data_IF_010983923011
#
_entry.id   IF_010983923011
#
_cell.length_a   1.000
_cell.length_b   1.000
_cell.length_c   1.000
_cell.angle_alpha   90.00
_cell.angle_beta   90.00
_cell.angle_gamma   90.00
#
_symmetry.space_group_name_H-M   'P 1'
#
loop_
_entity.id
_entity.type
_entity.pdbx_description
1 polymer ?
#
# COMPACT_ATOMS: atom_id res chain seq x y z
N UNK A 1 2.32 21.83 4.01
CA UNK A 1 3.19 22.25 3.04
C UNK A 1 4.44 21.35 3.19
N UNK A 2 5.13 20.47 2.16
CA UNK A 2 6.06 19.55 2.06
C UNK A 2 6.50 19.94 0.63
N UNK A 3 8.21 19.66 0.83
CA UNK A 3 8.74 20.03 -0.55
C UNK A 3 8.81 18.71 -1.74
N UNK A 4 9.06 19.49 -3.10
CA UNK A 4 9.13 19.18 -4.23
C UNK A 4 10.93 18.59 -4.52
N UNK A 5 11.15 17.26 -4.69
CA UNK A 5 12.59 16.86 -5.16
C UNK A 5 12.33 16.42 -7.06
N UNK A 6 13.18 16.74 -7.42
CA UNK A 6 13.52 17.35 -8.50
C UNK A 6 15.00 16.06 -9.05
N UNK A 7 15.12 14.77 -10.48
CA UNK A 7 15.75 14.21 -10.38
C UNK A 7 16.30 14.23 -12.24
N UNK A 8 17.80 14.14 -12.36
CA UNK A 8 18.25 14.14 -13.15
C UNK A 8 18.61 12.59 -13.95
N UNK A 9 18.14 12.36 -15.36
CA UNK A 9 18.44 11.25 -15.59
C UNK A 9 19.81 10.79 -16.78
N UNK A 10 19.91 9.67 -16.82
CA UNK A 10 21.47 8.97 -17.58
C UNK A 10 21.06 7.46 -18.74
N UNK A 11 20.40 7.53 -19.58
CA UNK A 11 20.50 6.18 -20.63
C UNK A 11 21.25 5.51 -21.13
N UNK A 12 21.14 3.93 -21.24
CA UNK A 12 21.82 3.24 -22.52
C UNK A 12 20.96 2.00 -22.28
N UNK A 13 21.19 1.27 -23.49
CA UNK A 13 20.47 0.34 -24.31
C UNK A 13 20.15 -0.94 -23.89
N UNK A 14 19.02 -1.54 -24.38
CA UNK A 14 18.43 -2.51 -24.42
C UNK A 14 19.20 -3.78 -25.20
N UNK A 15 19.15 -4.92 -24.62
CA UNK A 15 18.68 -6.00 -26.35
C UNK A 15 17.94 -7.00 -25.51
N UNK A 16 17.01 -7.89 -26.26
CA UNK A 16 16.18 -8.95 -26.22
C UNK A 16 16.74 -10.36 -26.39
N UNK A 17 16.20 -11.19 -25.49
CA UNK A 17 15.69 -12.51 -25.59
C UNK A 17 14.52 -12.73 -25.36
N UNK A 18 13.28 -13.19 -26.09
CA UNK A 18 12.09 -14.42 -25.29
C UNK A 18 12.29 -16.26 -25.26
N UNK A 19 11.46 -16.23 -24.17
CA UNK A 19 11.50 -17.93 -24.47
C UNK A 19 9.88 -17.90 -23.78
N UNK A 20 9.13 -18.62 -24.15
CA UNK A 20 8.26 -18.67 -23.95
C UNK A 20 8.20 -20.28 -23.35
N UNK A 21 7.36 -20.65 -21.81
CA UNK A 21 6.88 -22.18 -21.65
C UNK A 21 5.59 -22.32 -20.67
N UNK A 22 4.91 -23.07 -21.82
CA UNK A 22 3.60 -23.53 -20.73
C UNK A 22 3.44 -24.52 -20.05
N UNK A 23 2.31 -24.29 -19.08
CA UNK A 23 2.60 -25.40 -18.11
C UNK A 23 0.85 -25.70 -17.84
N UNK A 24 0.38 -26.88 -17.60
CA UNK A 24 -0.66 -27.47 -17.85
C UNK A 24 -1.04 -27.60 -16.54
N UNK A 25 -2.38 -27.34 -16.11
CA UNK A 25 -2.88 -27.66 -14.75
C UNK A 25 -3.70 -29.43 -14.54
N UNK A 26 -3.16 -29.27 -13.43
CA UNK A 26 -3.97 -30.82 -12.69
C UNK A 26 -4.92 -30.51 -11.87
N UNK A 27 -6.01 -30.81 -11.69
CA UNK A 27 -7.10 -30.60 -10.61
C UNK A 27 -7.12 -31.76 -9.88
N UNK A 28 -7.60 -31.77 -8.46
CA UNK A 28 -7.41 -32.89 -7.65
C UNK A 28 -8.76 -32.63 -6.39
N UNK A 29 -9.80 -33.45 -6.71
CA UNK A 29 -11.00 -33.47 -6.42
C UNK A 29 -11.11 -34.08 -4.71
N UNK A 30 -11.32 -33.58 -3.65
CA UNK A 30 -12.46 -33.85 -2.82
C UNK A 30 -11.56 -35.00 -1.85
N UNK A 31 -12.18 -34.44 -0.17
CA UNK A 31 -13.10 -35.47 0.34
C UNK A 31 -13.37 -34.55 1.23
N UNK A 32 -14.99 -34.61 2.24
CA UNK A 32 -14.92 -33.79 3.39
C UNK A 32 -15.22 -34.69 4.97
N UNK A 33 -14.49 -34.22 5.80
CA UNK A 33 -14.70 -34.65 7.05
C UNK A 33 -15.16 -33.74 8.21
N UNK A 34 -16.29 -34.07 8.58
CA UNK A 34 -16.90 -33.30 9.56
C UNK A 34 -16.16 -32.98 11.04
N UNK A 35 -15.00 -31.75 11.15
CA UNK A 35 -14.65 -31.00 12.05
C UNK A 35 -14.03 -29.74 11.91
N UNK A 36 -14.86 -28.53 12.60
CA UNK A 36 -13.83 -27.17 12.06
C UNK A 36 -15.37 -26.28 12.05
N UNK A 37 -16.15 -25.90 12.38
CA UNK A 37 -17.19 -24.85 12.33
C UNK A 37 -16.49 -23.46 12.78
N UNK A 38 -15.84 -23.35 13.17
CA UNK A 38 -14.97 -22.05 14.16
C UNK A 38 -14.18 -21.52 13.36
N UNK A 39 -12.86 -22.58 12.40
CA UNK A 39 -11.92 -22.28 12.06
C UNK A 39 -12.14 -21.80 10.53
N UNK A 40 -13.31 -22.42 9.65
CA UNK A 40 -13.81 -21.99 8.41
C UNK A 40 -14.42 -20.97 8.55
N UNK A 41 -15.04 -20.34 9.59
CA UNK A 41 -15.97 -19.21 9.84
C UNK A 41 -15.01 -17.82 10.13
N UNK A 42 -13.71 -18.71 10.50
CA UNK A 42 -13.13 -17.36 10.79
C UNK A 42 -11.98 -17.53 9.51
N UNK A 43 -12.00 -18.48 8.91
CA UNK A 43 -10.96 -18.25 7.38
C UNK A 43 -11.78 -17.76 6.57
N UNK A 44 -12.96 -18.22 6.59
CA UNK A 44 -14.46 -17.24 5.97
C UNK A 44 -14.37 -15.65 5.32
N UNK A 45 -14.11 -14.85 7.13
CA UNK A 45 -14.34 -13.67 7.52
C UNK A 45 -13.04 -12.78 6.90
N UNK A 46 -11.71 -14.03 6.80
CA UNK A 46 -10.49 -13.36 6.60
C UNK A 46 -10.50 -13.58 5.01
N UNK A 47 -11.37 -14.59 4.59
CA UNK A 47 -11.10 -14.03 2.95
C UNK A 47 -11.66 -13.34 2.44
N UNK A 48 -12.84 -12.69 3.11
CA UNK A 48 -13.97 -11.65 2.74
C UNK A 48 -13.16 -10.29 3.44
N UNK A 49 -12.21 -10.06 3.90
CA UNK A 49 -11.67 -8.88 4.71
C UNK A 49 -10.61 -8.80 4.30
N UNK A 50 -9.59 -9.46 3.65
CA UNK A 50 -8.08 -10.03 2.90
C UNK A 50 -7.38 -10.00 4.07
N UNK A 51 -7.98 -9.78 5.86
CA UNK A 51 -7.19 -9.75 6.80
C UNK A 51 -6.14 -10.81 6.70
N UNK A 52 -4.89 -11.03 7.64
CA UNK A 52 -4.28 -12.04 7.89
C UNK A 52 -5.25 -12.86 9.04
N UNK A 53 -4.59 -14.35 9.34
CA UNK A 53 -4.97 -14.92 10.70
C UNK A 53 -4.17 -14.45 11.78
N UNK A 54 -4.54 -14.62 13.23
CA UNK A 54 -4.10 -14.40 14.44
C UNK A 54 -2.43 -14.67 14.13
N UNK A 55 -2.44 -16.03 14.05
CA UNK A 55 -0.80 -16.19 13.93
C UNK A 55 -0.09 -15.68 13.12
N UNK A 56 -0.19 -14.84 12.34
CA UNK A 56 0.13 -14.11 11.28
C UNK A 56 1.35 -13.10 12.00
N UNK A 57 0.63 -12.56 13.12
CA UNK A 57 1.10 -11.27 14.05
C UNK A 57 2.08 -11.73 14.41
N UNK A 58 2.32 -13.03 14.85
CA UNK A 58 3.41 -13.06 15.60
C UNK A 58 2.96 -13.74 17.34
N UNK A 59 4.10 -13.50 18.37
CA UNK A 59 4.00 -13.71 19.85
C UNK A 59 3.62 -12.73 20.50
N UNK A 60 2.49 -11.38 19.94
CA UNK A 60 2.35 -10.51 20.42
C UNK A 60 2.57 -10.23 22.00
N UNK A 61 2.23 -11.11 22.69
CA UNK A 61 2.08 -11.20 24.08
C UNK A 61 3.78 -10.91 24.57
N UNK A 62 4.75 -11.08 23.34
CA UNK A 62 6.27 -10.99 24.18
C UNK A 62 6.35 -9.58 24.18
N UNK A 63 5.72 -8.66 23.07
CA UNK A 63 6.18 -7.51 23.15
C UNK A 63 6.49 -6.57 24.28
N UNK A 64 6.92 -6.45 24.49
CA UNK A 64 7.81 -5.50 25.88
C UNK A 64 6.58 -4.28 25.93
N UNK A 65 6.28 -3.98 27.69
CA UNK A 65 5.92 -2.70 27.89
C UNK A 65 6.65 -1.52 27.67
N UNK A 66 6.20 -0.40 26.30
CA UNK A 66 6.30 0.58 26.55
C UNK A 66 6.88 1.44 27.23
N UNK A 67 7.97 2.34 27.16
CA UNK A 67 8.42 3.72 28.18
C UNK A 67 8.08 4.57 28.05
N UNK A 68 7.66 4.57 26.71
CA UNK A 68 7.19 6.55 25.64
C UNK A 68 5.53 5.84 25.79
N UNK A 69 5.13 5.96 24.40
CA UNK A 69 3.99 6.29 24.05
C UNK A 69 3.30 4.75 23.62
N UNK A 70 4.11 3.73 22.37
CA UNK A 70 3.72 2.60 22.18
C UNK A 70 5.05 2.34 22.02
N UNK A 71 5.43 0.80 21.84
CA UNK A 71 6.29 -0.16 21.70
C UNK A 71 5.65 -0.64 20.25
N UNK A 72 6.77 -0.48 19.19
CA UNK A 72 6.77 -0.91 17.70
C UNK A 72 7.31 -2.10 17.56
N UNK A 73 6.96 -3.38 17.23
CA UNK A 73 7.72 -4.54 16.56
C UNK A 73 8.07 -3.92 15.45
N UNK A 74 8.93 -4.86 14.36
CA UNK A 74 8.90 -5.04 12.99
C UNK A 74 9.52 -6.36 12.97
N UNK A 75 8.11 -7.02 12.08
CA UNK A 75 7.88 -8.55 12.18
C UNK A 75 8.52 -9.02 10.94
N UNK A 76 9.58 -10.26 10.69
CA UNK A 76 9.61 -10.36 9.47
C UNK A 76 8.36 -11.63 8.93
N UNK A 77 8.33 -10.90 7.88
CA UNK A 77 7.15 -12.42 6.76
C UNK A 77 7.73 -12.16 5.31
N UNK A 78 8.82 -11.99 5.42
CA UNK A 78 9.55 -12.62 4.10
C UNK A 78 9.51 -14.16 3.54
N UNK A 79 9.11 -15.00 4.69
CA UNK A 79 8.96 -16.61 4.25
C UNK A 79 10.47 -16.80 3.61
N UNK A 80 11.15 -16.39 4.47
CA UNK A 80 12.61 -16.97 5.36
C UNK A 80 13.37 -16.70 3.64
N UNK A 81 12.93 -15.51 3.32
CA UNK A 81 13.62 -14.93 1.83
C UNK A 81 14.76 -14.24 2.49
N UNK A 82 14.61 -13.28 3.57
CA UNK A 82 15.97 -12.54 4.25
C UNK A 82 15.91 -13.10 5.79
N UNK A 83 16.46 -13.50 6.42
CA UNK A 83 17.28 -13.57 7.86
C UNK A 83 16.48 -12.02 8.69
N UNK A 84 16.49 -11.85 9.94
CA UNK A 84 16.45 -11.19 10.28
C UNK A 84 17.72 -10.12 10.56
N UNK A 85 18.73 -10.71 10.12
CA UNK A 85 20.10 -9.81 10.13
C UNK A 85 20.07 -9.01 8.51
N UNK A 86 19.09 -9.50 8.00
CA UNK A 86 18.59 -8.60 6.88
C UNK A 86 17.23 -8.18 6.01
N UNK A 87 16.69 -7.92 7.42
CA UNK A 87 15.66 -6.78 7.70
C UNK A 87 15.67 -5.98 8.45
N UNK A 88 16.12 -4.32 7.84
CA UNK A 88 15.91 -3.59 8.75
C UNK A 88 15.14 -2.58 8.58
N UNK A 89 15.02 -1.68 9.37
CA UNK A 89 14.47 -0.32 10.02
C UNK A 89 15.36 0.84 9.84
N UNK A 90 14.83 2.22 9.60
CA UNK A 90 14.96 3.16 9.09
C UNK A 90 13.72 4.58 9.65
N UNK A 91 14.46 4.94 10.97
CA UNK A 91 13.37 5.76 11.87
C UNK A 91 14.48 7.01 12.48
N UNK A 92 14.25 8.39 12.56
CA UNK A 92 15.10 9.46 13.13
C UNK A 92 16.44 9.23 13.85
N UNK A 93 16.93 9.19 12.07
CA UNK A 93 18.41 9.16 11.81
C UNK A 93 18.86 7.64 12.42
N UNK A 94 18.01 7.08 13.36
CA UNK A 94 18.46 5.68 13.66
C UNK A 94 18.26 4.56 12.43
N UNK A 95 18.92 3.57 12.19
CA UNK A 95 18.80 2.46 11.82
C UNK A 95 19.53 1.44 12.10
N UNK A 96 18.98 -0.12 12.40
CA UNK A 96 19.19 -1.50 12.67
C UNK A 96 18.46 -2.02 11.93
N UNK A 97 19.18 -3.50 11.81
CA UNK A 97 18.39 -4.98 11.55
C UNK A 97 17.68 -5.33 12.68
N UNK A 98 16.72 -5.97 12.33
CA UNK A 98 15.29 -6.40 13.19
C UNK A 98 16.08 -7.48 14.36
N UNK A 99 16.94 -8.22 14.15
CA UNK A 99 18.56 -9.09 14.58
C UNK A 99 18.76 -7.99 15.61
N UNK A 100 19.21 -7.03 15.25
CA UNK A 100 20.05 -6.27 16.45
C UNK A 100 18.97 -5.39 17.59
N UNK A 101 17.74 -4.42 16.67
CA UNK A 101 16.99 -4.08 17.64
C UNK A 101 15.39 -4.53 16.84
N UNK A 102 14.75 -5.30 17.47
CA UNK A 102 13.20 -5.96 16.95
C UNK A 102 12.00 -4.89 17.35
N UNK A 103 12.55 -3.78 18.06
CA UNK A 103 11.42 -3.02 19.13
C UNK A 103 11.95 -1.76 18.88
N UNK A 104 10.79 -0.83 18.75
CA UNK A 104 11.05 0.45 18.56
C UNK A 104 10.20 1.21 20.03
N UNK A 105 10.88 1.72 21.00
CA UNK A 105 9.88 2.44 22.09
C UNK A 105 10.02 3.84 21.47
N UNK A 106 8.35 4.10 21.31
CA UNK A 106 8.17 5.05 20.35
C UNK A 106 7.92 6.71 21.03
N UNK A 107 8.28 7.66 20.85
CA UNK A 107 7.91 8.42 21.55
C UNK A 107 6.55 9.43 20.84
N UNK A 108 6.31 10.39 21.06
CA UNK A 108 5.20 11.32 20.54
C UNK A 108 6.02 12.27 19.67
N UNK A 109 5.59 12.50 18.61
CA UNK A 109 6.29 13.07 17.37
C UNK A 109 5.07 13.42 16.32
N UNK A 110 5.68 14.98 15.87
CA UNK A 110 4.04 15.76 14.98
C UNK A 110 4.11 14.65 13.56
N UNK A 111 5.05 13.65 13.28
CA UNK A 111 5.42 13.32 12.02
C UNK A 111 6.48 12.34 11.53
N UNK A 112 6.20 11.54 11.18
CA UNK A 112 7.25 9.89 11.06
C UNK A 112 6.68 9.18 9.68
N UNK A 113 8.33 9.00 9.61
CA UNK A 113 8.09 7.94 8.54
C UNK A 113 9.44 7.10 9.02
N UNK A 114 8.48 5.63 9.35
CA UNK A 114 9.57 4.27 9.25
C UNK A 114 9.76 3.78 8.25
N UNK A 115 10.88 3.65 7.55
CA UNK A 115 11.02 3.20 6.34
C UNK A 115 11.92 1.22 6.72
N UNK A 116 11.70 0.79 5.77
CA UNK A 116 11.78 -0.57 5.75
C UNK A 116 12.40 -1.48 4.86
N UNK A 117 13.83 -1.77 4.88
CA UNK A 117 14.56 -2.27 3.80
C UNK A 117 14.81 -4.14 4.05
N UNK A 118 15.24 -4.26 2.54
CA UNK A 118 15.40 -6.15 2.54
C UNK A 118 16.67 -6.06 2.13
N UNK A 119 18.03 -7.24 2.47
CA UNK A 119 19.11 -7.19 2.21
C UNK A 119 20.17 -6.63 2.36
N UNK A 120 19.59 -5.10 2.68
CA UNK A 120 20.55 -4.07 3.05
C UNK A 120 20.08 -2.67 3.31
N UNK A 121 20.62 -2.02 4.06
CA UNK A 121 20.09 -0.38 4.69
C UNK A 121 19.72 0.65 3.88
N UNK A 122 20.44 0.14 2.88
CA UNK A 122 20.22 1.12 1.10
C UNK A 122 19.65 0.55 -0.04
N UNK A 123 18.80 -0.50 0.31
CA UNK A 123 18.70 -1.55 -0.96
C UNK A 123 17.67 -0.86 -1.57
N UNK A 124 17.40 -1.01 -2.54
CA UNK A 124 15.87 -0.84 -3.53
C UNK A 124 14.82 -1.28 -3.34
N UNK A 125 15.21 -2.37 -3.03
CA UNK A 125 13.71 -3.18 -1.99
C UNK A 125 13.59 -2.70 -0.49
N UNK A 126 12.74 -1.31 -0.78
CA UNK A 126 12.22 -0.61 0.07
C UNK A 126 10.36 0.04 0.28
N UNK A 127 10.31 -0.27 1.60
CA UNK A 127 9.00 0.35 1.09
C UNK A 127 8.96 1.67 2.61
N UNK A 128 7.82 2.53 2.98
CA UNK A 128 7.63 3.30 4.35
C UNK A 128 6.46 3.14 4.73
N UNK A 129 6.12 3.34 6.24
CA UNK A 129 4.76 3.59 6.31
C UNK A 129 4.85 5.29 7.54
N UNK A 130 3.89 6.19 7.42
CA UNK A 130 3.48 7.26 7.77
C UNK A 130 2.98 7.00 9.25
N UNK A 131 3.07 7.90 10.09
CA UNK A 131 2.30 7.49 11.13
C UNK A 131 2.76 9.65 12.11
N UNK A 132 1.71 9.74 12.63
CA UNK A 132 2.14 10.54 14.32
C UNK A 132 1.76 10.07 15.35
N UNK A 133 2.69 10.39 16.34
CA UNK A 133 2.34 9.61 17.68
C UNK A 133 1.83 10.86 18.65
N UNK A 134 0.67 11.01 19.27
CA UNK A 134 0.44 12.09 20.08
C UNK A 134 0.98 11.31 21.53
N UNK A 135 0.51 12.63 23.00
CA UNK A 135 0.37 12.20 24.10
C UNK A 135 -0.32 10.94 24.29
N UNK A 136 -1.14 10.44 23.71
CA UNK A 136 -2.12 9.04 24.16
C UNK A 136 -2.76 8.68 22.78
N UNK A 137 -2.11 8.75 21.24
CA UNK A 137 -3.02 8.66 20.17
C UNK A 137 -1.72 8.43 18.90
N UNK A 138 -2.29 7.20 18.39
CA UNK A 138 -1.47 7.49 17.20
C UNK A 138 -2.33 7.43 15.60
N UNK A 139 -2.04 8.20 14.68
CA UNK A 139 -2.26 7.86 13.29
C UNK A 139 -1.43 7.10 12.73
N UNK A 140 -1.73 6.29 11.36
CA UNK A 140 -0.49 5.80 10.82
C UNK A 140 -1.58 4.90 9.80
N UNK A 141 -0.62 5.28 8.63
CA UNK A 141 -0.85 4.26 7.39
C UNK A 141 0.17 3.62 6.99
N UNK A 142 -0.01 2.26 6.01
CA UNK A 142 0.76 1.99 4.77
C UNK A 142 0.39 2.92 3.56
N UNK A 143 1.76 2.95 3.01
CA UNK A 143 1.04 4.20 1.79
C UNK A 143 1.63 3.58 0.44
N UNK A 144 0.90 4.18 -1.06
CA UNK A 144 1.50 3.45 -1.70
C UNK A 144 0.93 5.16 -3.12
N UNK A 145 0.57 6.17 -2.42
CA UNK A 145 0.80 7.32 -3.21
C UNK A 145 2.06 7.69 -4.11
N UNK A 146 3.13 7.02 -3.49
CA UNK A 146 4.24 7.04 -4.01
C UNK A 146 4.61 5.88 -5.16
N UNK A 147 4.83 4.85 -4.07
CA UNK A 147 5.11 3.36 -5.00
C UNK A 147 4.49 2.03 -3.64
N UNK A 148 4.72 1.28 -4.39
CA UNK A 148 4.36 -0.32 -3.96
C UNK A 148 5.87 -0.87 -4.08
N UNK A 149 6.32 -1.13 -2.79
CA UNK A 149 8.09 -1.64 -2.74
C UNK A 149 8.04 -3.13 -2.13
N UNK A 150 7.00 -3.35 -1.32
CA UNK A 150 7.06 -4.41 0.02
C UNK A 150 5.99 -4.63 0.24
N UNK A 151 5.19 -5.52 0.18
CA UNK A 151 4.17 -6.52 1.24
C UNK A 151 4.59 -5.45 2.78
N UNK A 152 3.38 -4.95 3.19
CA UNK A 152 3.63 -4.35 4.37
C UNK A 152 1.96 -4.26 4.80
N UNK A 153 2.05 -4.79 6.48
CA UNK A 153 0.48 -4.56 7.14
C UNK A 153 0.24 -4.25 8.78
N UNK A 154 0.03 -3.82 9.07
CA UNK A 154 0.07 -3.31 10.57
C UNK A 154 -0.77 -3.71 11.40
N UNK A 155 -0.39 -4.36 12.84
CA UNK A 155 -1.60 -4.10 13.73
C UNK A 155 -1.20 -3.21 14.24
N UNK A 156 -2.38 -2.65 15.54
CA UNK A 156 -2.33 -1.40 16.03
C UNK A 156 -3.19 -1.97 17.38
N UNK A 157 -2.53 -2.10 18.71
CA UNK A 157 -3.37 -2.67 19.69
C UNK A 157 -3.25 -1.57 20.78
N UNK A 158 -4.79 -1.42 21.54
CA UNK A 158 -4.83 -0.14 22.47
C UNK A 158 -4.32 -0.65 23.95
N UNK A 159 -4.35 -0.29 25.15
CA UNK A 159 -4.46 -0.60 26.08
C UNK A 159 -5.66 -0.93 26.19
N UNK A 160 -7.04 -0.49 26.20
CA UNK A 160 -8.24 -1.09 26.27
C UNK A 160 -8.56 -2.65 25.56
N UNK A 161 -7.88 -2.77 24.74
CA UNK A 161 -8.34 -4.52 24.05
C UNK A 161 -8.37 -4.12 22.76
N UNK A 162 -8.75 -2.96 21.90
CA UNK A 162 -9.17 -2.73 20.96
C UNK A 162 -7.89 -2.70 19.85
N UNK A 163 -8.33 -3.50 18.72
CA UNK A 163 -6.83 -3.77 17.32
C UNK A 163 -7.86 -3.20 16.39
N UNK A 164 -6.40 -2.77 15.16
CA UNK A 164 -7.16 -2.33 14.08
C UNK A 164 -5.86 -3.11 13.13
N UNK A 165 -6.30 -3.21 11.96
CA UNK A 165 -5.23 -3.95 11.40
C UNK A 165 -5.60 -2.90 10.19
N UNK A 166 -4.83 -2.69 8.97
CA UNK A 166 -4.60 -2.39 7.61
C UNK A 166 -3.58 -2.76 6.82
N UNK A 167 -3.78 -2.17 5.50
CA UNK A 167 -2.09 -2.61 4.52
C UNK A 167 -2.76 -3.43 3.76
N UNK A 168 -1.46 -4.11 2.84
CA UNK A 168 -1.54 -5.22 2.06
C UNK A 168 -2.22 -6.61 2.49
N UNK A 169 -3.34 -7.02 1.92
CA UNK A 169 -3.76 -7.99 2.19
C UNK A 169 -2.87 -9.68 2.30
N UNK A 170 -3.70 -10.61 3.13
CA UNK A 170 -2.42 -11.82 3.63
C UNK A 170 -2.27 -12.72 2.48
N UNK A 171 -3.14 -12.74 1.39
CA UNK A 171 -2.93 -13.26 -0.36
C UNK A 171 -1.35 -12.59 -0.72
N UNK A 172 -1.11 -10.82 -0.47
CA UNK A 172 -0.28 -10.61 -0.87
C UNK A 172 1.17 -11.16 -0.17
N UNK A 173 0.83 -11.50 1.04
CA UNK A 173 2.56 -11.99 1.96
C UNK A 173 2.48 -13.77 1.03
N UNK A 174 1.34 -14.47 1.18
CA UNK A 174 1.93 -15.44 0.82
C UNK A 174 2.08 -15.73 -1.26
N UNK A 175 1.74 -15.02 -1.40
CA UNK A 175 1.94 -15.30 -3.11
C UNK A 175 3.04 -14.59 -3.84
N UNK A 176 3.64 -13.86 -2.63
CA UNK A 176 5.20 -12.96 -2.86
C UNK A 176 4.90 -11.86 -4.01
N UNK A 177 6.15 -11.07 -3.96
CA UNK A 177 6.26 -9.89 -4.69
C UNK A 177 6.43 -10.09 -6.26
N UNK A 178 6.75 -11.23 -7.06
CA UNK A 178 7.20 -11.74 -8.00
C UNK A 178 5.56 -11.84 -9.11
N UNK A 179 4.37 -12.77 -7.93
CA UNK A 179 3.42 -12.99 -8.21
C UNK A 179 2.01 -11.76 -8.42
N UNK A 180 2.49 -11.38 -7.08
CA UNK A 180 2.21 -9.57 -7.36
C UNK A 180 2.07 -8.48 -8.12
N UNK A 181 3.52 -8.58 -8.27
CA UNK A 181 3.76 -7.50 -9.79
C UNK A 181 3.07 -8.38 -10.77
N UNK A 182 3.17 -9.83 -11.41
CA UNK A 182 2.54 -10.24 -12.57
C UNK A 182 0.76 -9.95 -12.43
N UNK A 183 -0.12 -10.17 -10.82
CA UNK A 183 -1.10 -9.93 -11.31
C UNK A 183 -1.38 -8.60 -11.69
N UNK A 184 -0.91 -7.54 -10.94
CA UNK A 184 -0.44 -5.74 -11.46
C UNK A 184 -0.86 -5.70 -12.83
N UNK A 185 0.15 -5.94 -13.69
CA UNK A 185 0.84 -6.03 -14.89
C UNK A 185 -0.58 -6.66 -15.68
N UNK A 186 -1.22 -7.71 -15.39
CA UNK A 186 -2.25 -8.52 -15.98
C UNK A 186 -3.76 -7.36 -15.68
N UNK A 187 -4.19 -7.09 -14.39
CA UNK A 187 -5.27 -6.46 -14.19
C UNK A 187 -5.05 -4.99 -14.45
N UNK A 188 -4.19 -4.24 -15.18
CA UNK A 188 -4.75 -2.43 -15.59
C UNK A 188 -4.33 -2.51 -17.03
N UNK A 189 -5.25 -1.28 -17.27
CA UNK A 189 -5.29 -1.19 -18.75
C UNK A 189 -3.67 -0.89 -19.56
N UNK A 190 -3.47 -0.85 -20.37
CA UNK A 190 -2.46 -0.83 -21.70
C UNK A 190 -1.54 0.66 -20.69
N UNK A 191 -2.60 1.61 -20.60
CA UNK A 191 -1.72 3.02 -20.50
C UNK A 191 -0.77 2.88 -18.89
N UNK A 192 -1.14 1.67 -18.08
CA UNK A 192 -0.58 1.36 -16.49
C UNK A 192 0.38 0.21 -17.07
N UNK A 193 0.58 -0.49 -17.71
CA UNK A 193 1.59 -1.79 -17.93
C UNK A 193 2.59 -1.49 -17.54
N UNK A 194 3.36 0.03 -18.13
CA UNK A 194 4.72 0.12 -18.03
C UNK A 194 5.61 0.33 -16.61
N UNK A 195 4.44 0.73 -15.49
CA UNK A 195 4.78 0.45 -14.14
C UNK A 195 5.17 -0.44 -13.31
N UNK A 196 4.82 -1.50 -14.20
CA UNK A 196 4.95 -2.79 -14.04
C UNK A 196 6.40 -3.13 -13.93
N UNK A 197 7.14 -2.63 -14.91
CA UNK A 197 8.51 -2.32 -15.57
C UNK A 197 9.39 -1.81 -15.60
N UNK A 198 9.15 -0.65 -15.47
CA UNK A 198 10.09 0.73 -15.12
C UNK A 198 10.93 0.92 -13.59
N UNK A 199 10.59 0.29 -12.73
CA UNK A 199 10.79 -0.48 -11.61
C UNK A 199 10.91 -1.73 -11.50
N UNK A 200 10.89 -2.20 -12.10
CA UNK A 200 11.36 -3.92 -11.64
C UNK A 200 12.88 -4.14 -11.50
N UNK A 201 12.85 -5.01 -11.01
CA UNK A 201 12.03 -6.30 -9.69
C UNK A 201 11.88 -5.45 -8.36
N UNK A 202 12.04 -3.83 -8.39
CA UNK A 202 12.07 -3.30 -7.25
C UNK A 202 10.71 -2.92 -6.54
N UNK A 203 10.10 -2.21 -7.51
CA UNK A 203 8.68 -1.72 -7.27
C UNK A 203 7.32 -1.18 -8.15
N UNK A 204 6.87 -0.53 -8.02
CA UNK A 204 5.84 -0.32 -8.97
C UNK A 204 5.64 1.39 -8.32
N UNK A 205 5.74 2.43 -9.19
CA UNK A 205 5.90 3.61 -8.87
C UNK A 205 4.56 4.45 -9.03
N UNK A 206 3.58 4.95 -8.58
CA UNK A 206 2.29 5.66 -9.03
C UNK A 206 2.32 5.97 -10.16
N UNK A 207 1.20 5.99 -10.95
CA UNK A 207 0.95 6.97 -12.07
C UNK A 207 1.57 8.27 -12.59
N UNK A 208 1.73 9.36 -11.54
CA UNK A 208 1.51 10.41 -11.39
C UNK A 208 3.34 10.63 -11.15
N UNK A 209 3.77 9.68 -11.01
CA UNK A 209 5.74 9.85 -11.03
C UNK A 209 5.99 9.09 -12.21
N UNK A 210 5.07 8.68 -13.68
CA UNK A 210 5.67 8.36 -14.45
C UNK A 210 6.00 9.53 -15.99
N UNK A 211 6.77 9.47 -16.50
CA UNK A 211 6.66 10.08 -17.48
C UNK A 211 5.78 10.10 -18.60
N UNK A 212 5.20 8.80 -18.70
CA UNK A 212 4.32 8.63 -19.39
C UNK A 212 2.98 9.18 -19.24
N UNK A 213 2.27 9.33 -17.89
CA UNK A 213 1.32 10.58 -17.51
C UNK A 213 1.37 12.13 -17.32
N UNK A 214 2.59 12.46 -17.39
CA UNK A 214 3.51 13.53 -17.01
C UNK A 214 2.93 14.59 -18.67
N UNK A 215 3.34 15.87 -18.62
CA UNK A 215 3.23 16.98 -19.94
C UNK A 215 4.10 16.15 -21.10
N UNK A 216 3.61 16.10 -22.22
CA UNK A 216 4.61 15.11 -23.38
C UNK A 216 4.82 14.29 -23.13
N UNK A 217 4.34 13.07 -22.15
CA UNK A 217 4.01 11.66 -22.43
C UNK A 217 2.96 11.40 -22.99
N UNK A 218 3.22 9.99 -23.20
CA UNK A 218 2.07 9.13 -24.60
C UNK A 218 0.47 8.93 -23.91
N UNK A 219 0.41 9.12 -22.40
CA UNK A 219 -1.14 9.48 -21.79
C UNK A 219 -1.20 10.78 -21.03
N UNK A 220 -0.13 11.56 -21.15
CA UNK A 220 -0.48 13.14 -20.61
C UNK A 220 -1.75 13.17 -20.85
N UNK A 221 -2.41 13.26 -21.66
CA UNK A 221 -4.11 13.50 -22.10
C UNK A 221 -5.07 12.32 -21.08
N UNK A 222 -4.65 11.14 -20.17
CA UNK A 222 -5.53 10.31 -19.88
C UNK A 222 -6.79 10.95 -18.95
N UNK A 223 -6.98 11.87 -18.19
CA UNK A 223 -7.58 12.41 -17.39
C UNK A 223 -8.84 13.48 -18.03
N UNK A 224 -7.61 14.68 -19.10
CA UNK A 224 -7.77 15.93 -19.66
C UNK A 224 -9.36 16.31 -19.86
N UNK A 225 -10.11 15.16 -20.62
CA UNK A 225 -11.38 15.30 -20.94
C UNK A 225 -12.42 15.08 -20.09
N UNK A 226 -12.06 14.04 -19.08
CA UNK A 226 -13.03 13.87 -18.03
C UNK A 226 -12.47 15.20 -16.99
N UNK A 227 -11.56 15.52 -16.52
CA UNK A 227 -11.02 16.13 -15.33
C UNK A 227 -12.00 18.08 -15.88
N UNK A 228 -11.42 18.08 -17.09
CA UNK A 228 -11.84 19.29 -17.66
C UNK A 228 -13.88 19.41 -17.54
N UNK A 229 -14.96 18.19 -17.83
CA UNK A 229 -15.94 18.13 -17.65
C UNK A 229 -16.55 18.50 -16.40
N UNK A 230 -15.69 18.13 -15.18
CA UNK A 230 -16.09 17.87 -13.72
C UNK A 230 -15.27 19.07 -13.24
N UNK A 231 -15.22 20.02 -13.63
CA UNK A 231 -14.66 21.20 -12.62
C UNK A 231 -12.91 21.55 -12.77
N UNK A 232 -12.07 20.36 -13.33
CA UNK A 232 -10.73 20.33 -13.05
C UNK A 232 -10.29 20.83 -14.42
N UNK A 233 -10.90 21.74 -15.34
CA UNK A 233 -10.15 22.43 -16.90
C UNK A 233 -9.11 22.91 -16.52
N UNK A 234 -7.83 22.47 -17.28
CA UNK A 234 -6.60 23.07 -17.05
C UNK A 234 -5.44 22.11 -16.22
N UNK A 235 -6.06 21.42 -15.20
CA UNK A 235 -5.14 20.29 -14.39
C UNK A 235 -4.75 19.08 -15.60
N UNK A 236 -3.58 18.69 -15.17
CA UNK A 236 -3.04 18.12 -16.14
C UNK A 236 -3.27 16.19 -15.62
N UNK A 237 -3.07 15.53 -16.35
CA UNK A 237 -2.83 13.70 -15.64
C UNK A 237 -2.58 13.43 -14.81
N UNK A 238 -0.89 14.39 -14.52
CA UNK A 238 -0.46 14.30 -13.77
C UNK A 238 -1.02 14.74 -11.81
N UNK A 239 -1.60 15.59 -12.39
CA UNK A 239 -2.17 16.29 -11.00
C UNK A 239 -3.28 15.68 -10.76
N UNK A 240 -4.21 15.34 -12.15
CA UNK A 240 -5.24 14.68 -11.31
C UNK A 240 -4.57 13.52 -10.32
N UNK A 241 -3.72 12.58 -11.11
CA UNK A 241 -3.18 11.37 -10.21
C UNK A 241 -2.53 11.87 -8.44
N UNK A 242 -2.25 13.08 -8.96
CA UNK A 242 -1.06 13.28 -7.41
C UNK A 242 -2.12 14.05 -6.67
N UNK A 243 -3.57 14.37 -6.94
CA UNK A 243 -3.84 15.74 -6.63
C UNK A 243 -3.86 16.93 -6.73
N UNK A 244 -2.69 17.42 -7.83
CA UNK A 244 -1.95 18.50 -7.94
C UNK A 244 -3.00 19.83 -8.44
N UNK A 245 -2.10 20.67 -8.65
CA UNK A 245 -2.94 22.26 -9.64
C UNK A 245 -4.07 22.33 -8.36
N UNK A 246 -5.33 22.89 -9.16
CA UNK A 246 -6.50 23.31 -8.40
C UNK A 246 -6.97 22.26 -7.82
N UNK A 247 -6.67 20.76 -7.36
CA UNK A 247 -7.24 19.85 -6.67
C UNK A 247 -6.66 19.67 -5.53
N UNK A 248 -5.58 20.67 -5.34
CA UNK A 248 -4.67 20.43 -3.85
C UNK A 248 -5.70 20.89 -2.77
N UNK A 249 -6.71 22.00 -3.25
CA UNK A 249 -7.56 22.98 -2.38
C UNK A 249 -8.64 22.30 -2.46
N UNK A 250 -9.08 20.74 -3.37
CA UNK A 250 -9.88 20.41 -3.56
C UNK A 250 -10.53 18.75 -3.40
N UNK A 251 -9.88 18.67 -2.13
CA UNK A 251 -9.73 16.91 -1.67
C UNK A 251 -11.27 16.08 -2.38
N UNK A 252 -12.58 16.79 -2.30
CA UNK A 252 -13.18 15.57 -2.50
C UNK A 252 -13.37 15.34 -4.28
N UNK A 253 -13.27 16.34 -4.97
CA UNK A 253 -13.23 16.90 -6.38
C UNK A 253 -11.81 15.71 -6.64
N UNK A 254 -10.57 15.83 -6.27
CA UNK A 254 -9.81 14.52 -6.40
C UNK A 254 -9.75 13.06 -6.57
N UNK A 255 -10.65 13.12 -5.70
CA UNK A 255 -10.75 11.67 -5.33
C UNK A 255 -12.37 11.15 -6.03
N UNK A 256 -12.67 11.83 -6.50
CA UNK A 256 -13.90 11.55 -7.85
C UNK A 256 -13.45 11.48 -9.09
N UNK A 257 -12.11 12.33 -9.53
CA UNK A 257 -11.63 12.02 -10.47
C UNK A 257 -10.94 11.15 -10.80
N UNK A 258 -9.87 10.77 -9.60
CA UNK A 258 -9.33 9.39 -9.60
C UNK A 258 -10.07 8.12 -9.58
N UNK A 259 -11.40 8.25 -9.00
CA UNK A 259 -12.18 6.79 -8.78
C UNK A 259 -13.47 6.78 -10.05
N UNK A 260 -13.35 8.02 -10.64
CA UNK A 260 -14.10 7.76 -12.10
C UNK A 260 -16.14 8.36 -11.48
N UNK A 261 -15.93 9.04 -10.64
CA UNK A 261 -17.07 9.43 -9.99
C UNK A 261 -17.63 10.46 -9.80
N UNK A 262 -16.93 11.75 -10.23
CA UNK A 262 -17.35 12.65 -10.54
C UNK A 262 -18.54 12.80 -11.09
N UNK A 263 -19.05 12.04 -11.89
CA UNK A 263 -20.40 12.67 -12.77
C UNK A 263 -21.38 12.28 -11.28
N UNK A 264 -21.53 11.45 -10.50
CA UNK A 264 -22.39 11.19 -9.57
C UNK A 264 -23.09 12.23 -8.49
N UNK A 265 -23.88 11.87 -8.05
CA UNK A 265 -24.50 12.87 -6.94
C UNK A 265 -22.99 12.47 -6.16
N UNK A 266 -22.83 13.40 -5.07
CA UNK A 266 -22.21 13.15 -3.63
C UNK A 266 -22.48 11.82 -3.47
N UNK A 267 -23.30 11.37 -2.74
CA UNK A 267 -23.95 9.97 -1.97
C UNK A 267 -23.48 9.55 -3.30
N UNK A 268 -23.04 8.88 -4.44
CA UNK A 268 -22.51 8.17 -5.52
C UNK A 268 -21.10 8.25 -5.56
N UNK A 269 -20.46 9.60 -4.79
CA UNK A 269 -19.11 9.91 -4.99
C UNK A 269 -18.21 9.17 -3.69
N UNK A 270 -19.30 9.02 -2.57
CA UNK A 270 -19.22 8.30 -1.38
C UNK A 270 -19.87 7.02 -1.38
N UNK A 271 -19.64 6.39 -2.37
CA UNK A 271 -19.76 4.68 -1.76
C UNK A 271 -19.14 3.95 -3.29
N UNK A 272 -18.05 3.35 -2.29
CA UNK A 272 -16.91 2.45 -2.96
C UNK A 272 -17.50 1.50 -3.85
N UNK A 273 -18.88 1.08 -3.49
CA UNK A 273 -19.64 -0.12 -4.88
C UNK A 273 -19.03 0.93 -6.13
N UNK A 274 -19.23 1.92 -6.33
CA UNK A 274 -19.08 2.97 -7.39
C UNK A 274 -17.87 3.13 -8.68
N UNK A 275 -16.94 2.67 -7.40
CA UNK A 275 -15.51 3.10 -8.06
C UNK A 275 -14.48 2.59 -8.80
N UNK A 276 -14.44 3.27 -9.79
CA UNK A 276 -13.42 2.17 -10.78
C UNK A 276 -14.24 1.36 -11.93
N UNK A 277 -15.38 2.05 -12.09
CA UNK A 277 -16.09 0.87 -13.05
C UNK A 277 -16.07 1.21 -14.51
N UNK A 278 -15.44 2.38 -14.69
CA UNK A 278 -15.21 2.98 -16.16
C UNK A 278 -14.18 3.64 -16.40
N UNK A 279 -13.50 3.96 -17.27
CA UNK A 279 -11.79 4.84 -17.19
C UNK A 279 -12.50 6.02 -17.75
N UNK A 280 -11.71 7.04 -17.85
CA UNK A 280 -10.54 7.15 -17.42
C UNK A 280 -10.47 7.15 -16.01
N UNK A 281 -9.91 5.96 -15.07
CA UNK A 281 -9.56 5.96 -13.93
C UNK A 281 -8.56 5.86 -13.32
N UNK A 282 -8.04 5.86 -11.78
CA UNK A 282 -6.56 5.55 -11.69
C UNK A 282 -7.07 3.88 -11.26
N UNK A 283 -6.49 2.75 -12.07
CA UNK A 283 -6.46 1.24 -11.87
C UNK A 283 -5.23 1.20 -10.94
N UNK A 284 -4.36 1.65 -11.34
CA UNK A 284 -3.32 1.65 -9.96
C UNK A 284 -3.52 1.57 -8.46
N UNK A 285 -4.70 2.85 -7.83
CA UNK A 285 -5.16 2.50 -7.02
C UNK A 285 -6.41 1.74 -6.85
N UNK A 286 -6.91 1.33 -7.87
CA UNK A 286 -8.46 0.06 -7.71
C UNK A 286 -7.32 -1.55 -7.34
N UNK A 287 -6.28 -1.69 -7.83
CA UNK A 287 -4.84 -2.74 -7.77
C UNK A 287 -5.08 -2.90 -6.25
N UNK A 288 -4.50 -1.58 -5.77
CA UNK A 288 -4.41 -2.06 -4.39
C UNK A 288 -5.21 -1.71 -2.95
N UNK A 289 -6.74 -1.06 -3.44
CA UNK A 289 -7.64 -1.72 -2.80
C UNK A 289 -7.95 -2.90 -2.89
N UNK A 290 -8.03 -3.50 -4.36
CA UNK A 290 -8.47 -5.14 -4.27
C UNK A 290 -7.63 -5.82 -3.50
N UNK A 291 -6.39 -5.79 -2.95
CA UNK A 291 -5.36 -6.35 -2.56
C UNK A 291 -5.13 -5.82 -0.96
N UNK A 292 -5.81 -5.19 -0.74
CA UNK A 292 -5.42 -4.44 0.82
C UNK A 292 -6.59 -5.06 2.05
N UNK A 293 -6.49 -5.11 3.19
CA UNK A 293 -7.36 -5.20 4.47
C UNK A 293 -7.99 -4.31 4.31
N UNK A 294 -9.45 -5.11 4.10
CA UNK A 294 -11.07 -3.94 4.27
C UNK A 294 -10.95 -3.60 2.99
N UNK A 295 -10.30 -3.72 1.96
CA UNK A 295 -10.16 -2.87 0.80
C UNK A 295 -10.10 -1.75 0.83
N UNK A 296 -8.81 -1.33 2.04
CA UNK A 296 -8.79 0.03 2.54
C UNK A 296 -7.39 0.39 2.39
N UNK A 297 -6.58 1.50 1.47
CA UNK A 297 -5.56 1.76 1.15
C UNK A 297 -5.09 2.83 0.48
N UNK A 298 -3.75 3.51 1.12
CA UNK A 298 -3.41 4.77 0.48
C UNK A 298 -3.33 4.73 -0.86
N UNK A 299 -4.07 4.77 -2.19
CA UNK A 299 -3.58 4.57 -3.73
C UNK A 299 -2.95 5.89 -4.11
N UNK A 300 -3.75 7.40 -3.57
CA UNK A 300 -3.18 8.60 -4.14
C UNK A 300 -3.61 9.61 -3.17
N UNK A 301 -2.86 10.77 -3.44
CA UNK A 301 -3.60 11.80 -2.26
C UNK A 301 -4.94 11.96 -2.37
N UNK A 302 -5.43 12.12 -0.77
CA UNK A 302 -7.10 12.25 -0.66
C UNK A 302 -7.67 11.15 -0.83
N UNK A 303 -6.93 9.87 -0.73
CA UNK A 303 -7.83 8.35 -0.78
C UNK A 303 -8.50 8.43 0.73
N UNK A 304 -8.45 9.18 1.31
CA UNK A 304 -9.12 8.91 3.43
C UNK A 304 -10.45 9.54 2.84
N UNK A 305 -10.90 10.56 1.31
CA UNK A 305 -12.02 10.79 1.20
C UNK A 305 -13.33 9.79 0.88
N UNK A 306 -14.23 9.10 1.94
CA UNK A 306 -15.02 8.34 1.59
C UNK A 306 -14.51 7.54 2.84
N UNK A 307 -13.29 7.81 3.56
CA UNK A 307 -12.61 6.61 4.42
C UNK A 307 -12.17 5.02 3.49
N UNK A 308 -11.77 5.67 2.57
CA UNK A 308 -10.40 4.53 2.11
C UNK A 308 -9.56 4.28 1.96
N UNK A 309 -8.71 5.38 2.38
CA UNK A 309 -7.37 5.02 2.91
C UNK A 309 -6.67 3.34 3.97
N UNK A 310 -5.88 3.81 3.99
CA UNK A 310 -5.76 2.77 4.90
C UNK A 310 -5.19 3.59 6.47
N UNK A 311 -5.10 4.99 6.21
CA UNK A 311 -5.26 6.08 8.02
C UNK A 311 -5.77 5.27 9.01
N UNK A 312 -5.52 4.56 10.30
CA UNK A 312 -5.90 4.61 11.10
C UNK A 312 -5.84 5.44 12.29
N UNK A 313 -6.67 5.67 13.04
CA UNK A 313 -6.25 6.78 14.59
C UNK A 313 -6.58 5.29 15.56
N UNK A 314 -6.05 5.18 16.74
CA UNK A 314 -6.22 4.43 17.79
C UNK A 314 -5.65 5.84 19.21
N UNK A 315 -6.83 5.32 19.62
CA UNK A 315 -6.25 5.91 21.37
C UNK A 315 -5.61 5.22 22.23
N UNK A 316 -4.76 5.71 23.28
CA UNK A 316 -3.73 4.98 23.93
C UNK A 316 -3.61 3.55 23.08
N UNK A 317 -2.75 3.62 22.44
CA UNK A 317 -1.85 2.98 21.60
C UNK A 317 -0.94 1.87 22.94
N UNK A 318 -0.76 0.98 22.57
CA UNK A 318 -0.15 0.01 23.28
C UNK A 318 1.10 -0.49 22.67
N UNK A 319 0.78 -1.41 21.60
CA UNK A 319 1.98 -1.30 21.06
C UNK A 319 1.10 -1.58 19.30
N UNK A 320 2.30 -1.47 18.49
CA UNK A 320 1.93 -1.72 16.57
C UNK A 320 3.00 -2.93 16.30
N UNK A 321 2.17 -3.87 15.22
CA UNK A 321 3.02 -4.68 14.63
C UNK A 321 3.63 -4.11 13.32
N UNK A 322 4.76 -3.65 12.46
CA UNK A 322 4.71 -3.64 11.23
C UNK A 322 5.01 -5.28 10.48
N UNK A 323 4.51 -5.87 9.39
CA UNK A 323 5.19 -7.10 9.22
C UNK A 323 5.46 -6.19 7.93
N UNK A 324 6.79 -6.81 7.52
CA UNK A 324 7.66 -7.04 6.55
C UNK A 324 7.59 -8.02 5.79
N UNK A 325 6.90 -8.21 4.33
CA UNK A 325 6.49 -9.32 3.49
C UNK A 325 7.59 -9.27 1.99
N UNK A 326 7.57 -9.75 1.38
CA UNK A 326 8.40 -10.91 0.02
C UNK A 326 7.21 -10.68 -1.01
#
# INVERSE_FOLDING_TARGET
>A
MRPRSSAHAGRFPARWLAGAIAVAAVAVSGVAGAAGSSSAASLANAAVSGAPPSSFWGNTGKIPAAKKVLEVEILNRTGGRYPDSKVFWSFDGTEKSIAQQPYIDMPANSAGRLYLYLGSKNSKYFDFIEFTVGSGSINVDTTRVDRWGLPLALLVHSHSGAAKEVGDAYTVFTEGRAKTLARFKAFVPRQFKELATINAPYGIPSPGNDPSFRPGGKYAGYFTAYAAAHGAKGDTTAEVFGCGGTLSANPPLCAALNRHVAKLSQAGQQNPANFYKTGPANYYADFWHKNAIGGKQYGFPYDDDASQSSDISVAHPKYMVVAVGW
#
